data_IF_199437581401
#
_entry.id   IF_199437581401
#
_cell.length_a   1.000
_cell.length_b   1.000
_cell.length_c   1.000
_cell.angle_alpha   90.00
_cell.angle_beta   90.00
_cell.angle_gamma   90.00
#
_symmetry.space_group_name_H-M   'P 1'
#
loop_
_entity.id
_entity.type
_entity.pdbx_description
1 polymer ?
#
# COMPACT_ATOMS: atom_id res chain seq x y z
N UNK A 1 -49.14 66.97 50.63
CA UNK A 1 -48.69 65.68 49.25
C UNK A 1 -47.85 65.73 48.63
N UNK A 2 -46.51 65.35 49.47
CA UNK A 2 -45.36 64.87 48.55
C UNK A 2 -44.31 63.66 49.08
N UNK A 3 -45.29 62.96 50.22
CA UNK A 3 -44.54 61.87 50.90
C UNK A 3 -45.15 60.60 50.25
N UNK A 4 -46.40 60.36 49.08
CA UNK A 4 -47.20 59.06 48.90
C UNK A 4 -46.10 58.99 47.40
N UNK A 5 -45.16 59.96 46.81
CA UNK A 5 -44.49 59.92 45.47
C UNK A 5 -43.24 59.04 45.37
N UNK A 6 -42.73 59.29 46.41
CA UNK A 6 -41.49 58.39 47.29
C UNK A 6 -41.88 57.17 47.50
N UNK A 7 -42.52 56.59 48.38
CA UNK A 7 -42.74 55.12 48.50
C UNK A 7 -43.33 54.30 47.24
N UNK A 8 -43.78 55.49 46.29
CA UNK A 8 -43.98 54.28 44.77
C UNK A 8 -43.38 54.59 44.45
N UNK A 9 -42.49 55.13 44.19
CA UNK A 9 -41.36 54.52 43.72
C UNK A 9 -39.91 54.13 43.38
N UNK A 10 -40.00 53.69 45.65
CA UNK A 10 -38.91 52.81 45.87
C UNK A 10 -39.88 51.29 45.60
N UNK A 11 -41.66 51.25 45.92
CA UNK A 11 -41.82 50.08 45.67
C UNK A 11 -41.50 49.57 44.61
N UNK A 12 -41.79 50.52 42.87
CA UNK A 12 -41.44 50.25 41.81
C UNK A 12 -40.04 49.63 41.50
N UNK A 13 -38.49 50.10 42.39
CA UNK A 13 -37.43 50.00 42.01
C UNK A 13 -37.22 48.42 42.50
N UNK A 14 -37.84 48.55 43.91
CA UNK A 14 -37.73 46.91 44.82
C UNK A 14 -38.53 45.94 43.78
N UNK A 15 -39.74 46.18 43.39
CA UNK A 15 -40.11 45.25 42.17
C UNK A 15 -39.47 44.73 41.03
N UNK A 16 -38.70 46.18 40.56
CA UNK A 16 -37.61 45.53 39.34
C UNK A 16 -36.77 44.76 39.14
N UNK A 17 -36.02 44.81 40.56
CA UNK A 17 -34.69 44.08 41.19
C UNK A 17 -35.79 42.63 41.87
N UNK A 18 -36.97 42.49 41.88
CA UNK A 18 -37.11 40.90 42.12
C UNK A 18 -37.08 40.22 40.92
N UNK A 19 -37.36 40.91 39.89
CA UNK A 19 -38.17 40.56 38.32
C UNK A 19 -37.17 40.21 38.10
N UNK A 20 -35.75 40.72 38.33
CA UNK A 20 -34.14 39.80 37.53
C UNK A 20 -34.09 39.57 38.53
N UNK A 21 -34.07 38.67 39.09
CA UNK A 21 -33.30 37.15 39.43
C UNK A 21 -33.72 36.02 39.20
N UNK A 22 -34.83 35.85 38.39
CA UNK A 22 -34.96 34.20 37.66
C UNK A 22 -33.86 33.95 36.38
N UNK A 23 -33.12 34.45 36.31
CA UNK A 23 -32.21 34.63 35.22
C UNK A 23 -31.15 34.14 35.18
N UNK A 24 -31.03 34.19 36.49
CA UNK A 24 -29.24 33.12 36.86
C UNK A 24 -29.40 31.55 36.96
N UNK A 25 -29.90 31.25 35.92
CA UNK A 25 -30.36 29.78 35.68
C UNK A 25 -28.81 29.14 35.11
N UNK A 26 -28.19 28.69 36.27
CA UNK A 26 -26.74 28.50 35.90
C UNK A 26 -27.27 27.53 34.46
N UNK A 27 -26.82 27.32 33.41
CA UNK A 27 -26.29 26.75 32.70
C UNK A 27 -25.72 25.72 32.97
N UNK A 28 -25.80 24.82 32.89
CA UNK A 28 -25.38 23.50 33.02
C UNK A 28 -24.97 23.27 31.61
N UNK A 29 -23.65 23.54 31.73
CA UNK A 29 -22.61 23.02 30.52
C UNK A 29 -23.33 21.39 30.20
N UNK A 30 -24.01 21.52 29.11
CA UNK A 30 -24.15 19.93 28.73
C UNK A 30 -23.09 20.00 27.77
N UNK A 31 -21.88 18.97 28.77
CA UNK A 31 -20.98 18.69 28.34
C UNK A 31 -20.71 17.79 26.96
N UNK A 32 -21.06 18.87 25.97
CA UNK A 32 -21.15 18.14 24.84
C UNK A 32 -20.02 17.00 24.55
N UNK A 33 -20.48 15.71 24.89
CA UNK A 33 -19.51 15.01 24.28
C UNK A 33 -19.54 14.78 22.77
N UNK A 34 -18.54 15.82 22.41
CA UNK A 34 -18.21 15.44 20.95
C UNK A 34 -18.16 13.94 20.75
N UNK A 35 -19.53 13.90 19.96
CA UNK A 35 -19.21 12.40 19.47
C UNK A 35 -18.44 12.47 18.53
N UNK A 36 -17.51 11.96 18.73
CA UNK A 36 -15.73 11.66 17.86
C UNK A 36 -16.37 10.40 17.23
N UNK A 37 -17.11 10.22 16.41
CA UNK A 37 -17.04 9.40 15.44
C UNK A 37 -15.83 9.12 14.35
N UNK A 38 -15.33 7.89 14.62
CA UNK A 38 -14.20 7.82 14.29
C UNK A 38 -13.86 8.06 12.91
N UNK A 39 -13.19 8.89 12.13
CA UNK A 39 -12.65 9.10 11.55
C UNK A 39 -11.90 8.41 10.65
N UNK A 40 -12.08 7.47 9.29
CA UNK A 40 -11.34 6.41 8.75
C UNK A 40 -9.95 7.37 8.11
N UNK A 41 -8.77 6.63 8.72
CA UNK A 41 -7.45 7.86 8.40
C UNK A 41 -7.02 7.56 7.48
N UNK A 42 -7.54 6.16 6.34
CA UNK A 42 -7.31 5.71 5.17
C UNK A 42 -7.79 6.88 3.83
N UNK A 43 -6.69 7.14 3.04
CA UNK A 43 -7.05 8.16 1.95
C UNK A 43 -7.21 8.06 0.70
N UNK A 44 -6.22 7.05 0.42
CA UNK A 44 -5.82 6.83 -0.69
C UNK A 44 -6.25 5.18 -1.02
N UNK A 45 -6.07 4.56 -0.32
CA UNK A 45 -6.27 2.68 -0.60
C UNK A 45 -7.69 2.30 -0.11
N UNK A 46 -8.22 1.45 -1.57
CA UNK A 46 -9.68 1.25 -1.40
C UNK A 46 -9.84 0.21 -1.07
N UNK A 47 -8.93 -1.06 -0.59
CA UNK A 47 -8.86 -2.15 0.31
C UNK A 47 -9.00 -2.10 1.77
N UNK A 48 -9.09 -1.08 2.20
CA UNK A 48 -9.20 -1.58 3.49
C UNK A 48 -9.59 0.28 4.54
N UNK A 49 -9.86 -0.59 5.65
CA UNK A 49 -10.09 1.09 6.00
C UNK A 49 -9.74 0.54 8.12
N UNK A 50 -9.71 1.98 8.64
CA UNK A 50 -8.97 2.05 10.26
C UNK A 50 -9.74 3.05 10.76
N UNK A 51 -10.83 2.59 11.72
CA UNK A 51 -11.24 3.35 13.19
C UNK A 51 -11.14 3.07 14.29
N UNK A 52 -10.10 4.29 14.16
CA UNK A 52 -9.51 4.23 15.92
C UNK A 52 -10.91 4.68 16.96
N UNK A 53 -10.34 3.61 18.14
CA UNK A 53 -11.31 3.72 19.67
C UNK A 53 -10.16 3.63 20.63
N UNK A 54 -10.66 4.42 21.64
CA UNK A 54 -10.52 4.57 23.50
C UNK A 54 -10.22 2.92 23.36
N UNK A 55 -8.72 2.64 23.53
CA UNK A 55 -8.54 1.21 24.03
C UNK A 55 -8.40 -0.01 23.10
N UNK A 56 -8.93 0.28 21.57
CA UNK A 56 -9.14 -0.50 20.63
C UNK A 56 -9.55 -0.12 19.06
N UNK A 57 -8.94 -0.52 17.97
CA UNK A 57 -8.92 -0.17 16.83
C UNK A 57 -9.89 -1.02 15.51
N UNK A 58 -10.32 -0.74 14.73
CA UNK A 58 -11.61 -1.98 14.09
C UNK A 58 -10.40 -1.73 12.23
N UNK A 59 -10.36 -2.74 12.27
CA UNK A 59 -9.99 -2.64 10.98
C UNK A 59 -10.82 -3.29 9.64
N UNK A 60 -11.24 -2.87 8.87
CA UNK A 60 -11.84 -3.74 8.05
C UNK A 60 -10.83 -3.67 6.06
N UNK A 61 -11.06 -4.93 5.83
CA UNK A 61 -10.63 -5.37 4.92
C UNK A 61 -11.52 -5.44 3.93
N UNK A 62 -11.74 -4.62 3.20
CA UNK A 62 -13.44 -4.67 1.84
C UNK A 62 -13.15 -5.97 0.35
N UNK A 63 -11.37 -5.11 -0.36
CA UNK A 63 -11.25 -5.81 -1.09
C UNK A 63 -9.89 -6.56 -1.45
N UNK A 64 -10.11 -7.76 -0.68
CA UNK A 64 -8.84 -8.46 -0.66
C UNK A 64 -7.96 -9.16 -2.27
N UNK A 65 -9.14 -9.23 -2.52
CA UNK A 65 -9.00 -9.45 -4.16
C UNK A 65 -9.85 -9.31 -5.19
N UNK A 66 -9.87 -9.26 -6.71
CA UNK A 66 -10.58 -8.71 -7.18
C UNK A 66 -12.17 -9.20 -7.41
N UNK A 67 -12.97 -8.77 -7.43
CA UNK A 67 -14.48 -9.20 -7.53
C UNK A 67 -14.83 -9.59 -5.82
N UNK A 68 -14.06 -9.38 -4.79
CA UNK A 68 -14.29 -9.86 -3.36
C UNK A 68 -16.12 -9.51 -3.13
N UNK A 69 -16.50 -10.78 -2.83
CA UNK A 69 -17.94 -10.50 -2.25
C UNK A 69 -18.27 -10.31 -0.64
N UNK A 70 -17.38 -10.23 0.20
CA UNK A 70 -17.58 -10.09 1.70
C UNK A 70 -16.39 -8.92 2.17
N UNK A 71 -16.60 -8.82 3.22
CA UNK A 71 -15.56 -7.96 4.01
C UNK A 71 -14.99 -8.98 4.78
N UNK A 72 -13.94 -8.01 5.49
CA UNK A 72 -13.45 -9.20 6.68
C UNK A 72 -12.82 -8.49 7.80
N UNK A 73 -13.56 -8.17 8.56
CA UNK A 73 -13.14 -7.38 9.98
C UNK A 73 -12.28 -7.66 11.18
N UNK A 74 -11.54 -7.11 11.40
CA UNK A 74 -10.75 -7.38 12.76
C UNK A 74 -10.57 -6.15 13.71
N UNK A 75 -10.55 -6.75 15.01
CA UNK A 75 -10.56 -5.94 16.24
C UNK A 75 -8.88 -5.62 16.76
N UNK A 76 -8.77 -4.82 16.61
CA UNK A 76 -7.14 -4.67 17.14
C UNK A 76 -7.39 -4.09 18.86
N UNK A 77 -7.12 -5.21 19.53
CA UNK A 77 -7.09 -4.78 21.09
C UNK A 77 -5.78 -4.23 22.01
N UNK A 78 -6.07 -2.84 22.28
CA UNK A 78 -4.60 -2.72 23.36
C UNK A 78 -5.06 -3.70 25.08
N UNK A 79 -3.85 -3.85 25.39
CA UNK A 79 -3.65 -4.88 26.60
C UNK A 79 -5.08 -4.35 27.68
N UNK A 80 -4.82 -2.90 27.93
CA UNK A 80 -6.15 -2.60 28.89
C UNK A 80 -7.69 -1.77 28.43
N UNK A 81 -7.36 -2.38 26.76
CA UNK A 81 -8.50 -1.67 25.93
C UNK A 81 -9.86 -2.62 26.49
N UNK A 82 -11.25 -2.09 26.52
CA UNK A 82 -12.37 -2.91 26.36
C UNK A 82 -12.81 -2.61 25.09
N UNK A 83 -13.41 -3.81 24.58
CA UNK A 83 -13.88 -4.27 23.33
C UNK A 83 -15.48 -4.42 23.49
N UNK A 84 -16.38 -3.72 23.17
CA UNK A 84 -18.09 -3.94 22.77
C UNK A 84 -18.36 -5.36 22.83
N UNK A 85 -19.91 -5.81 23.39
CA UNK A 85 -19.91 -7.14 23.28
C UNK A 85 -20.52 -7.36 21.41
N UNK A 86 -21.09 -6.29 21.27
CA UNK A 86 -20.71 -6.38 19.58
C UNK A 86 -20.35 -6.96 18.45
N UNK A 87 -18.66 -6.32 19.21
CA UNK A 87 -17.87 -6.50 18.22
C UNK A 87 -16.98 -7.68 18.68
N UNK A 88 -17.24 -8.51 19.88
CA UNK A 88 -16.65 -9.48 20.17
C UNK A 88 -16.98 -10.70 19.37
N UNK A 89 -17.74 -11.00 18.34
CA UNK A 89 -17.70 -11.66 16.69
C UNK A 89 -16.40 -12.04 16.28
N UNK A 90 -16.07 -11.04 16.01
CA UNK A 90 -14.85 -10.71 15.31
C UNK A 90 -13.08 -11.19 15.84
N UNK A 91 -12.87 -11.65 14.62
CA UNK A 91 -11.19 -11.68 15.41
C UNK A 91 -10.40 -10.94 16.26
N UNK A 92 -10.49 -11.23 17.19
CA UNK A 92 -9.60 -10.34 18.15
C UNK A 92 -8.13 -10.46 18.30
N UNK A 93 -7.11 -9.67 17.89
CA UNK A 93 -5.72 -9.21 17.76
C UNK A 93 -5.07 -8.48 19.18
N UNK A 94 -4.43 -8.76 20.19
CA UNK A 94 -3.87 -8.13 20.96
C UNK A 94 -2.53 -7.47 20.19
N UNK A 95 -2.66 -5.81 20.66
CA UNK A 95 -1.49 -5.01 20.33
C UNK A 95 -0.68 -4.38 21.12
N UNK A 96 0.53 -4.27 21.06
CA UNK A 96 1.47 -4.50 20.02
C UNK A 96 1.74 -5.93 19.99
N UNK A 97 1.97 -6.30 18.47
CA UNK A 97 2.25 -7.76 18.34
C UNK A 97 4.07 -7.73 18.29
N UNK A 98 4.02 -9.11 18.20
CA UNK A 98 5.56 -9.46 18.74
C UNK A 98 6.17 -10.68 17.75
N UNK A 99 5.17 -11.37 17.01
CA UNK A 99 5.55 -12.60 16.62
C UNK A 99 4.53 -12.49 15.22
N UNK A 100 5.18 -12.22 13.56
CA UNK A 100 4.33 -12.20 12.84
C UNK A 100 4.83 -13.18 11.84
N UNK A 101 3.79 -13.66 10.88
CA UNK A 101 4.08 -14.26 9.66
C UNK A 101 3.83 -13.49 8.86
N UNK A 102 4.36 -13.32 7.73
CA UNK A 102 3.78 -12.62 6.36
C UNK A 102 4.07 -13.89 5.07
N UNK A 103 2.72 -13.72 4.11
CA UNK A 103 2.83 -14.69 3.15
C UNK A 103 3.29 -13.57 2.04
N UNK A 104 3.24 -12.37 2.27
CA UNK A 104 3.92 -11.65 0.86
C UNK A 104 5.43 -11.11 1.22
N UNK A 105 6.59 -10.44 -0.45
CA UNK A 105 7.27 -9.94 -0.60
C UNK A 105 7.05 -8.29 0.12
N UNK A 106 5.79 -8.25 -0.59
CA UNK A 106 5.37 -6.40 -0.03
C UNK A 106 5.25 -6.62 1.10
N UNK A 107 5.02 -7.68 2.10
CA UNK A 107 5.02 -6.56 3.30
C UNK A 107 5.84 -6.10 4.04
N UNK A 108 7.32 -7.17 3.71
CA UNK A 108 8.40 -7.10 4.07
C UNK A 108 9.55 -5.31 4.14
N UNK A 109 9.14 -4.50 2.84
CA UNK A 109 9.30 -3.45 3.33
C UNK A 109 8.79 -2.82 4.64
N UNK A 110 7.57 -2.93 4.73
CA UNK A 110 6.56 -1.82 5.82
C UNK A 110 7.10 -2.42 7.12
N UNK A 111 7.24 -3.62 7.30
CA UNK A 111 8.05 -4.22 8.43
C UNK A 111 9.38 -3.53 8.91
N UNK A 112 10.70 -3.32 7.84
CA UNK A 112 11.71 -2.64 7.91
C UNK A 112 11.34 -1.32 8.13
N UNK A 113 10.50 -0.47 7.35
CA UNK A 113 10.20 0.74 7.60
C UNK A 113 9.54 1.20 8.95
N UNK A 114 8.86 0.76 9.58
CA UNK A 114 8.63 0.63 10.63
C UNK A 114 9.63 -0.15 12.15
N UNK A 115 10.88 -0.79 11.57
CA UNK A 115 11.51 -1.23 12.09
C UNK A 115 11.38 -2.35 13.26
N UNK A 116 10.48 -3.11 13.02
CA UNK A 116 10.21 -4.47 13.41
C UNK A 116 10.47 -5.88 12.46
N UNK A 117 11.10 -5.79 11.54
CA UNK A 117 11.78 -6.68 11.10
C UNK A 117 12.08 -8.15 11.79
N UNK A 118 12.29 -7.62 12.85
CA UNK A 118 13.21 -8.59 14.15
C UNK A 118 12.19 -9.57 14.53
N UNK A 119 10.68 -8.95 14.57
CA UNK A 119 9.69 -9.77 14.18
C UNK A 119 9.25 -11.08 13.61
N UNK A 120 9.67 -11.08 12.32
CA UNK A 120 9.00 -11.93 11.41
C UNK A 120 9.72 -13.67 11.59
N UNK A 121 8.88 -13.90 11.88
CA UNK A 121 8.66 -15.79 12.54
C UNK A 121 8.97 -17.13 11.52
N UNK A 122 8.31 -16.15 10.40
CA UNK A 122 8.41 -16.96 9.38
C UNK A 122 7.92 -16.53 7.63
N UNK A 123 8.29 -17.24 6.90
CA UNK A 123 7.77 -16.81 4.99
C UNK A 123 8.02 -17.95 4.80
N UNK A 124 7.58 -18.21 3.29
CA UNK A 124 7.19 -19.15 2.94
C UNK A 124 8.02 -18.69 1.51
N UNK A 125 8.65 -19.62 0.95
CA UNK A 125 9.93 -19.70 0.32
C UNK A 125 10.84 -18.29 0.39
N UNK A 126 11.68 -18.49 1.51
CA UNK A 126 12.35 -17.47 2.26
C UNK A 126 13.39 -17.14 0.56
N UNK A 127 13.45 -17.44 0.17
CA UNK A 127 14.95 -17.18 -1.41
C UNK A 127 13.91 -15.93 -1.90
N UNK A 128 12.56 -15.85 -2.00
CA UNK A 128 11.82 -14.48 -2.89
C UNK A 128 12.51 -13.31 -1.92
N UNK A 129 12.67 -13.33 -0.50
CA UNK A 129 12.90 -12.03 0.06
C UNK A 129 14.34 -11.29 -0.13
N UNK A 130 14.19 -9.84 -0.96
CA UNK A 130 15.23 -9.60 -1.10
C UNK A 130 16.05 -8.37 -0.39
N UNK A 131 15.26 -8.13 0.66
CA UNK A 131 15.71 -7.45 1.81
C UNK A 131 17.03 -7.57 2.67
N UNK A 132 18.46 -7.10 2.47
CA UNK A 132 18.95 -7.54 2.93
C UNK A 132 19.35 -7.84 4.74
N UNK A 133 18.29 -6.53 4.98
CA UNK A 133 18.42 -6.64 6.68
C UNK A 133 17.21 -8.25 7.55
N UNK A 134 16.38 -8.56 6.26
CA UNK A 134 15.59 -9.70 6.28
C UNK A 134 16.39 -10.70 6.31
N UNK A 135 17.57 -11.11 4.97
CA UNK A 135 18.57 -11.79 4.62
C UNK A 135 19.05 -12.31 5.57
N UNK A 136 19.81 -11.42 6.35
CA UNK A 136 20.64 -11.57 7.48
C UNK A 136 19.81 -12.06 8.95
N UNK A 137 18.37 -12.15 8.86
CA UNK A 137 17.49 -12.74 10.17
C UNK A 137 17.53 -14.26 9.56
N UNK A 138 17.59 -14.46 8.21
CA UNK A 138 17.45 -15.68 7.39
C UNK A 138 18.47 -16.52 7.68
N UNK A 139 19.64 -15.84 7.34
CA UNK A 139 20.86 -16.40 7.52
C UNK A 139 21.09 -16.98 8.88
N UNK A 140 20.81 -16.28 10.36
CA UNK A 140 20.86 -16.39 11.83
C UNK A 140 19.82 -17.30 12.17
N UNK A 141 18.85 -18.46 10.92
CA UNK A 141 18.08 -19.14 11.22
C UNK A 141 17.07 -18.27 12.27
N UNK A 142 16.59 -17.15 11.94
CA UNK A 142 15.36 -16.42 12.79
C UNK A 142 13.85 -16.48 12.18
N UNK A 143 14.28 -16.56 10.85
CA UNK A 143 12.63 -16.78 10.26
C UNK A 143 13.18 -17.94 9.50
N UNK A 144 11.62 -19.18 10.03
CA UNK A 144 11.80 -19.96 9.31
C UNK A 144 10.80 -20.26 7.85
N UNK A 145 11.23 -21.30 7.38
CA UNK A 145 10.76 -21.83 6.23
C UNK A 145 9.13 -22.54 6.35
N UNK A 146 8.54 -21.66 5.60
CA UNK A 146 6.93 -22.56 5.52
C UNK A 146 6.52 -23.30 4.15
N UNK A 147 7.32 -23.15 3.18
CA UNK A 147 6.84 -23.74 2.32
C UNK A 147 6.42 -22.90 1.30
N UNK A 148 5.69 -23.46 0.59
CA UNK A 148 4.53 -22.45 -0.82
C UNK A 148 3.31 -22.01 -0.04
N UNK A 149 3.18 -20.77 -0.68
CA UNK A 149 1.90 -20.08 -0.10
C UNK A 149 0.68 -21.15 -0.44
N UNK A 150 0.48 -21.44 -1.23
CA UNK A 150 -0.67 -22.55 -1.79
C UNK A 150 -0.41 -24.17 -0.90
N UNK A 151 0.69 -24.09 0.03
CA UNK A 151 0.98 -25.40 0.90
C UNK A 151 1.51 -24.79 2.04
N UNK A 152 1.22 -24.26 2.95
CA UNK A 152 2.29 -23.45 4.08
C UNK A 152 2.07 -24.37 5.01
N UNK A 153 3.19 -24.86 5.83
CA UNK A 153 3.65 -25.83 6.79
C UNK A 153 2.81 -25.70 8.25
N UNK A 154 1.53 -26.45 8.37
CA UNK A 154 0.88 -26.13 9.32
C UNK A 154 1.59 -26.55 10.91
N UNK A 155 2.72 -27.55 10.46
CA UNK A 155 3.19 -27.33 11.86
C UNK A 155 3.85 -26.76 12.58
N UNK A 156 4.84 -26.39 11.52
CA UNK A 156 5.65 -25.12 11.94
C UNK A 156 5.50 -24.19 12.58
N UNK A 157 3.94 -23.62 11.83
CA UNK A 157 2.73 -22.82 11.81
C UNK A 157 2.40 -22.54 13.25
N UNK A 158 2.30 -24.09 13.81
CA UNK A 158 1.16 -24.34 15.13
C UNK A 158 3.00 -24.38 16.43
N UNK A 159 3.68 -24.60 16.13
CA UNK A 159 5.20 -24.86 17.02
C UNK A 159 5.64 -23.65 16.82
N UNK A 160 5.66 -22.29 15.76
CA UNK A 160 6.00 -20.84 15.39
C UNK A 160 4.92 -20.10 16.66
N UNK A 161 3.72 -20.70 17.02
CA UNK A 161 2.59 -19.61 17.98
C UNK A 161 2.60 -17.90 17.24
N UNK A 162 2.29 -17.86 15.74
CA UNK A 162 2.78 -16.29 15.93
C UNK A 162 1.39 -15.59 16.45
N UNK A 163 1.44 -14.15 16.62
CA UNK A 163 0.42 -13.56 17.14
C UNK A 163 -0.76 -13.63 15.98
N UNK A 164 0.07 -12.90 14.88
CA UNK A 164 -1.26 -13.10 13.81
C UNK A 164 -0.17 -13.64 12.66
N UNK A 165 -0.72 -14.43 11.51
CA UNK A 165 -0.63 -14.38 9.70
C UNK A 165 -1.08 -13.54 8.72
N UNK A 166 -0.50 -12.87 8.03
CA UNK A 166 -0.59 -11.93 7.74
C UNK A 166 -0.98 -12.93 5.93
N UNK A 167 -2.43 -13.20 5.38
CA UNK A 167 -1.94 -13.82 3.82
C UNK A 167 -2.61 -12.91 3.01
N UNK A 168 -2.67 -13.23 1.84
CA UNK A 168 -3.35 -12.71 0.81
C UNK A 168 -4.03 -13.85 0.03
N UNK A 169 -5.51 -13.39 -0.47
CA UNK A 169 -6.31 -13.93 -1.36
C UNK A 169 -5.54 -13.50 -2.44
N UNK A 170 -6.41 -15.04 -3.64
CA UNK A 170 -6.35 -14.38 -4.99
C UNK A 170 -7.72 -14.46 -5.47
N UNK A 171 -8.88 -15.32 -5.23
CA UNK A 171 -10.42 -14.79 -5.35
C UNK A 171 -10.85 -15.82 -4.16
N UNK A 172 -12.25 -16.07 -3.79
CA UNK A 172 -12.85 -16.34 -2.81
C UNK A 172 -12.61 -18.07 -2.31
N UNK A 173 -11.49 -18.37 -3.05
CA UNK A 173 -10.99 -20.12 -2.26
C UNK A 173 -9.97 -20.18 -1.78
N UNK A 174 -9.89 -20.11 -0.52
CA UNK A 174 -8.47 -19.64 0.30
C UNK A 174 -8.46 -20.90 1.16
N UNK A 175 -8.36 -22.11 0.69
CA UNK A 175 -8.07 -23.05 1.55
C UNK A 175 -6.89 -23.39 2.76
N UNK A 176 -5.87 -22.72 1.90
CA UNK A 176 -4.93 -22.98 3.33
C UNK A 176 -5.31 -21.90 4.04
N UNK A 177 -5.40 -20.71 4.39
CA UNK A 177 -6.05 -19.98 5.37
C UNK A 177 -7.01 -20.46 6.16
N UNK A 178 -7.96 -20.71 5.37
CA UNK A 178 -9.40 -21.12 6.21
C UNK A 178 -8.89 -22.36 6.89
N UNK A 179 -7.87 -23.00 6.34
CA UNK A 179 -7.59 -24.27 7.48
C UNK A 179 -6.90 -23.73 8.41
N UNK A 180 -5.80 -22.84 8.63
CA UNK A 180 -4.93 -22.23 9.45
C UNK A 180 -5.97 -21.76 10.24
N UNK A 181 -6.98 -21.14 9.93
CA UNK A 181 -8.06 -20.31 11.00
C UNK A 181 -8.91 -21.66 12.19
N UNK A 182 -9.43 -22.57 11.23
CA UNK A 182 -10.07 -23.93 11.84
C UNK A 182 -8.72 -24.59 12.50
N UNK A 183 -7.84 -24.26 12.66
CA UNK A 183 -6.45 -24.93 13.74
C UNK A 183 -6.35 -23.72 14.62
N UNK A 184 -7.09 -22.53 14.91
CA UNK A 184 -7.14 -21.49 15.92
C UNK A 184 -5.97 -20.17 15.75
N UNK A 185 -5.40 -20.54 14.57
CA UNK A 185 -4.31 -19.23 14.18
C UNK A 185 -5.29 -18.27 13.66
N UNK A 186 -4.55 -16.89 13.94
CA UNK A 186 -5.29 -15.82 13.68
C UNK A 186 -4.60 -15.26 12.28
N UNK A 187 -5.43 -15.39 11.15
CA UNK A 187 -5.18 -14.41 9.49
C UNK A 187 -5.85 -13.66 9.92
N UNK A 188 -4.98 -12.60 9.03
CA UNK A 188 -5.36 -11.34 8.50
C UNK A 188 -5.19 -11.68 7.33
N UNK A 189 -6.38 -10.71 6.51
CA UNK A 189 -5.89 -10.66 4.88
C UNK A 189 -5.75 -9.43 4.28
N UNK A 190 -4.48 -9.21 3.87
CA UNK A 190 -4.00 -7.97 3.46
C UNK A 190 -4.18 -8.23 1.42
N UNK A 191 -4.92 -6.77 1.09
CA UNK A 191 -4.92 -7.01 -0.06
C UNK A 191 -4.44 -5.91 -0.93
N UNK A 192 -2.67 -5.20 -0.51
CA UNK A 192 -2.39 -4.61 -1.43
C UNK A 192 -1.93 -4.52 -2.89
N UNK A 193 -1.80 -6.10 -2.84
CA UNK A 193 -1.49 -6.26 -4.21
C UNK A 193 -2.98 -5.68 -5.24
N UNK A 194 -3.82 -5.59 -4.47
CA UNK A 194 -5.12 -5.25 -5.86
C UNK A 194 -5.37 -3.63 -5.93
N UNK A 195 -4.82 -2.75 -4.70
CA UNK A 195 -4.33 -1.49 -4.79
C UNK A 195 -4.39 -1.35 -5.95
N UNK A 196 -5.52 -0.34 -6.92
CA UNK A 196 -5.61 0.68 -8.31
C UNK A 196 -4.03 1.66 -8.69
N UNK A 197 -4.58 2.24 -7.39
CA UNK A 197 -3.51 3.30 -7.14
C UNK A 197 -1.92 2.56 -6.57
N UNK A 198 -0.78 3.80 -7.19
CA UNK A 198 0.48 3.98 -6.58
C UNK A 198 0.51 3.94 -5.11
N UNK A 199 -0.05 5.73 -4.38
CA UNK A 199 -0.13 5.81 -3.20
C UNK A 199 -1.47 5.30 -2.56
N UNK A 200 -2.17 4.26 -3.40
CA UNK A 200 -3.01 3.65 -2.33
C UNK A 200 -2.16 2.00 -1.48
N UNK A 201 -1.38 1.53 -2.43
CA UNK A 201 -0.26 0.59 -2.54
C UNK A 201 0.77 0.74 -1.39
N UNK A 202 1.12 2.03 -1.31
CA UNK A 202 2.19 2.53 -0.44
C UNK A 202 1.27 3.00 1.40
N UNK A 203 0.05 3.09 1.29
CA UNK A 203 -0.49 3.56 2.37
C UNK A 203 -1.09 2.08 3.36
N UNK A 204 -0.70 0.75 2.42
CA UNK A 204 -1.09 0.09 3.34
C UNK A 204 0.13 -0.32 4.63
N UNK A 205 1.15 0.46 4.56
CA UNK A 205 1.58 0.57 5.87
C UNK A 205 1.03 0.50 6.90
N UNK A 206 0.26 1.72 7.12
CA UNK A 206 -0.52 2.01 8.18
C UNK A 206 -1.16 0.55 8.66
N UNK A 207 -1.62 0.00 7.85
CA UNK A 207 -2.12 -1.55 8.64
C UNK A 207 -0.81 -2.49 9.48
N UNK A 208 0.24 -1.95 8.59
CA UNK A 208 1.13 -2.66 9.65
C UNK A 208 1.36 -1.32 10.88
N UNK A 209 1.26 -0.91 10.76
CA UNK A 209 1.20 0.35 12.20
C UNK A 209 0.38 0.46 12.95
N UNK A 210 -0.54 0.07 12.55
CA UNK A 210 -1.67 -0.60 13.73
C UNK A 210 -1.89 -1.63 14.24
N UNK A 211 -0.90 -2.80 13.89
CA UNK A 211 -0.79 -3.94 14.05
C UNK A 211 0.58 -3.63 15.59
N UNK A 212 1.16 -3.24 15.29
CA UNK A 212 2.35 -2.50 16.18
C UNK A 212 2.22 -1.68 17.09
N UNK A 213 1.08 -0.67 17.26
CA UNK A 213 0.69 0.74 17.77
C UNK A 213 1.91 1.41 17.50
N UNK A 214 2.11 1.20 16.41
CA UNK A 214 2.98 2.62 15.34
C UNK A 214 2.28 3.39 14.44
N UNK A 215 1.15 3.64 14.80
CA UNK A 215 0.33 4.50 13.51
C UNK A 215 1.04 6.25 13.37
N UNK A 216 1.53 6.51 14.67
CA UNK A 216 1.76 8.18 14.12
C UNK A 216 2.91 7.88 13.05
N UNK A 217 4.37 6.66 13.51
CA UNK A 217 5.19 6.47 12.85
C UNK A 217 4.86 5.97 11.33
N UNK A 218 3.76 4.85 10.90
CA UNK A 218 3.35 4.89 9.52
C UNK A 218 2.50 5.82 9.18
N UNK A 219 1.76 6.83 9.79
CA UNK A 219 1.84 8.14 8.85
C UNK A 219 2.28 9.25 8.66
N UNK A 220 3.53 9.32 9.43
CA UNK A 220 4.80 9.81 9.05
C UNK A 220 5.28 9.43 8.44
N UNK A 221 5.77 8.05 8.34
CA UNK A 221 6.64 7.66 6.48
C UNK A 221 5.54 7.57 5.46
N UNK A 222 4.16 7.33 5.20
CA UNK A 222 3.51 7.07 4.11
C UNK A 222 3.18 9.49 3.64
N UNK A 223 3.26 10.02 5.18
CA UNK A 223 3.15 11.47 4.51
C UNK A 223 4.53 11.61 3.73
N UNK A 224 5.42 11.23 3.97
CA UNK A 224 7.17 11.44 3.24
C UNK A 224 6.97 10.82 1.93
N UNK A 225 6.53 9.64 1.78
CA UNK A 225 6.22 8.98 0.56
C UNK A 225 5.28 9.67 -0.82
N UNK A 226 4.13 10.24 0.21
CA UNK A 226 3.18 11.00 -0.67
C UNK A 226 3.53 12.26 -1.13
N UNK A 227 4.27 13.22 -0.31
CA UNK A 227 5.08 14.39 -0.44
C UNK A 227 5.99 14.09 -1.41
N UNK A 228 6.75 13.08 -1.52
CA UNK A 228 8.07 13.09 -2.71
C UNK A 228 6.93 12.43 -4.23
N UNK A 229 5.92 11.84 -3.95
CA UNK A 229 5.43 11.25 -4.75
C UNK A 229 4.73 12.60 -5.42
N UNK A 230 3.94 13.69 -4.66
CA UNK A 230 3.33 14.62 -5.19
C UNK A 230 4.25 15.44 -6.04
N UNK A 231 5.46 15.64 -5.41
CA UNK A 231 6.58 17.20 -6.15
C UNK A 231 7.23 16.52 -7.22
N UNK A 232 7.49 14.86 -7.46
CA UNK A 232 7.45 14.43 -8.52
C UNK A 232 6.37 14.14 -9.74
N UNK A 233 5.40 14.25 -9.89
CA UNK A 233 4.28 14.82 -10.05
C UNK A 233 4.36 16.07 -10.72
N UNK A 234 4.97 17.27 -9.53
CA UNK A 234 4.78 18.49 -10.20
C UNK A 234 6.03 18.93 -11.31
N UNK A 235 7.29 17.94 -10.73
CA UNK A 235 8.15 18.47 -11.67
C UNK A 235 7.63 17.69 -13.27
N UNK A 236 7.16 16.64 -13.35
CA UNK A 236 6.58 15.88 -14.45
C UNK A 236 6.01 16.94 -15.33
N UNK A 237 4.66 17.68 -14.61
CA UNK A 237 4.00 18.65 -15.62
C UNK A 237 5.02 19.51 -16.20
N UNK A 238 6.41 19.56 -15.97
CA UNK A 238 7.06 21.07 -16.66
C UNK A 238 7.79 20.14 -18.03
N UNK A 239 7.48 18.57 -18.18
CA UNK A 239 8.02 18.18 -19.28
C UNK A 239 7.34 18.92 -21.01
N UNK A 240 8.15 19.01 -21.63
CA UNK A 240 8.11 19.64 -23.10
C UNK A 240 7.70 18.64 -24.46
N UNK A 241 7.93 17.18 -23.81
CA UNK A 241 7.64 16.34 -24.56
C UNK A 241 7.14 15.28 -23.97
N UNK A 242 5.94 14.13 -24.70
CA UNK A 242 5.94 13.39 -24.20
C UNK A 242 5.97 11.85 -25.24
N UNK A 243 7.10 11.26 -24.85
CA UNK A 243 8.21 10.12 -25.27
C UNK A 243 6.55 8.72 -25.74
N UNK A 244 7.08 8.22 -26.39
CA UNK A 244 6.21 7.03 -26.57
C UNK A 244 6.59 5.92 -26.07
N UNK A 245 5.83 4.76 -25.24
CA UNK A 245 6.25 4.17 -24.75
C UNK A 245 5.96 2.43 -24.41
N UNK A 246 6.94 1.53 -25.35
CA UNK A 246 6.15 0.53 -24.95
C UNK A 246 6.73 -0.15 -23.76
N UNK A 247 5.92 -1.07 -23.13
CA UNK A 247 6.14 -1.73 -21.74
C UNK A 247 5.78 -3.45 -21.83
N UNK A 248 6.77 -3.65 -20.85
CA UNK A 248 6.49 -5.77 -21.37
C UNK A 248 7.24 -6.13 -21.64
N UNK A 249 7.31 -7.34 -22.11
CA UNK A 249 8.10 -8.30 -22.91
C UNK A 249 7.13 -10.16 -23.03
N UNK A 250 7.46 -10.72 -23.93
CA UNK A 250 7.46 -12.15 -23.86
C UNK A 250 7.16 -12.75 -22.77
N UNK A 251 6.24 -13.75 -22.39
CA UNK A 251 6.47 -14.52 -21.40
C UNK A 251 6.07 -15.83 -22.24
N UNK A 252 6.75 -16.99 -22.82
CA UNK A 252 6.48 -18.06 -23.82
C UNK A 252 5.94 -17.59 -24.92
N UNK A 253 4.80 -17.48 -25.51
CA UNK A 253 4.21 -17.37 -26.89
C UNK A 253 3.38 -15.88 -26.64
N UNK A 254 3.38 -15.35 -25.53
CA UNK A 254 2.12 -13.98 -25.07
C UNK A 254 3.30 -12.77 -24.55
N UNK A 255 2.87 -11.69 -25.09
CA UNK A 255 3.38 -10.36 -24.51
C UNK A 255 2.51 -9.90 -23.82
N UNK A 256 3.33 -9.68 -22.14
CA UNK A 256 2.26 -9.32 -21.12
C UNK A 256 2.61 -7.45 -20.95
N UNK A 257 1.99 -7.27 -20.92
CA UNK A 257 1.83 -5.70 -20.63
C UNK A 257 0.87 -4.74 -19.22
N UNK A 258 1.07 -3.66 -18.65
CA UNK A 258 0.04 -3.38 -18.36
C UNK A 258 -1.28 -2.70 -18.79
N UNK A 259 -2.33 -3.10 -18.38
CA UNK A 259 -3.61 -2.50 -18.79
C UNK A 259 -3.53 -1.36 -18.23
N UNK A 260 -4.76 -0.15 -18.89
CA UNK A 260 -4.76 1.32 -18.88
C UNK A 260 -5.37 2.03 -17.55
N UNK A 261 -5.64 0.87 -16.75
CA UNK A 261 -6.12 1.74 -15.26
C UNK A 261 -5.42 1.26 -14.49
N UNK A 262 -4.46 -0.14 -14.72
CA UNK A 262 -3.36 -0.25 -13.63
C UNK A 262 -2.91 0.81 -13.24
N UNK A 263 -1.76 0.58 -12.03
CA UNK A 263 -1.15 1.31 -11.03
C UNK A 263 0.22 1.55 -11.62
N UNK A 264 0.43 0.22 -12.71
CA UNK A 264 2.23 0.75 -13.52
C UNK A 264 1.61 1.46 -14.45
N UNK A 265 0.16 1.47 -15.33
CA UNK A 265 -0.01 2.37 -16.27
C UNK A 265 -0.02 4.00 -15.86
N UNK A 266 -0.82 4.18 -14.76
CA UNK A 266 -1.02 5.43 -13.79
C UNK A 266 0.50 6.15 -13.60
N UNK A 267 1.51 4.80 -13.42
CA UNK A 267 2.80 5.72 -13.41
C UNK A 267 3.48 6.29 -14.06
N UNK A 268 3.30 5.16 -15.32
CA UNK A 268 3.57 6.14 -16.75
C UNK A 268 3.16 7.53 -17.06
N UNK A 269 1.68 7.24 -17.28
CA UNK A 269 0.91 8.83 -17.89
C UNK A 269 1.25 9.58 -16.50
N UNK A 270 1.66 9.55 -15.77
CA UNK A 270 1.77 10.79 -14.43
C UNK A 270 2.99 10.88 -14.37
N UNK A 271 4.09 9.97 -14.66
CA UNK A 271 5.65 10.76 -15.31
C UNK A 271 5.56 11.01 -16.76
N UNK A 272 4.20 11.93 -17.33
CA UNK A 272 3.94 12.72 -18.76
C UNK A 272 4.86 11.74 -19.59
N UNK A 273 4.63 10.57 -19.59
CA UNK A 273 4.55 9.64 -20.68
C UNK A 273 3.59 8.93 -21.33
N UNK A 274 3.82 8.68 -22.90
CA UNK A 274 2.66 8.38 -23.48
C UNK A 274 2.36 6.62 -24.18
N UNK A 275 1.80 5.98 -23.06
CA UNK A 275 1.88 4.74 -22.75
C UNK A 275 0.80 4.40 -23.57
N UNK A 276 1.63 3.20 -24.86
CA UNK A 276 0.31 2.76 -26.29
C UNK A 276 -0.82 2.22 -25.51
N UNK A 277 -0.56 1.63 -24.93
CA UNK A 277 -1.93 0.69 -24.24
C UNK A 277 -3.26 1.22 -22.81
N UNK A 278 -3.00 2.80 -23.06
CA UNK A 278 -3.27 3.61 -21.71
C UNK A 278 -5.10 3.87 -21.83
N UNK A 279 -5.36 3.18 -23.09
CA UNK A 279 -7.05 3.19 -23.31
C UNK A 279 -7.62 1.98 -22.68
N UNK A 280 -6.80 1.16 -22.61
CA UNK A 280 -7.54 -0.02 -22.77
C UNK A 280 -8.04 -0.31 -20.96
N UNK A 281 -9.03 -1.28 -21.03
CA UNK A 281 -9.80 -1.08 -19.51
C UNK A 281 -9.03 -2.19 -18.43
N UNK A 282 -9.06 -2.37 -17.61
CA UNK A 282 -8.60 -3.35 -16.38
C UNK A 282 -7.34 -2.78 -15.33
N UNK A 283 -7.33 -3.61 -14.51
CA UNK A 283 -5.78 -3.34 -13.56
C UNK A 283 -5.00 -4.00 -13.72
N UNK A 284 -5.17 -5.53 -14.33
CA UNK A 284 -4.10 -6.24 -14.45
C UNK A 284 -3.37 -6.17 -15.54
N UNK A 285 -3.03 -7.35 -16.29
CA UNK A 285 -1.73 -7.49 -17.45
C UNK A 285 -2.84 -7.83 -18.77
N UNK A 286 -2.28 -6.79 -19.82
CA UNK A 286 -2.86 -7.40 -21.01
C UNK A 286 -2.32 -8.74 -21.80
N UNK A 287 -2.56 -9.61 -22.42
CA UNK A 287 -1.94 -10.46 -23.19
C UNK A 287 -2.10 -10.56 -24.64
N UNK A 288 -1.01 -9.98 -25.43
CA UNK A 288 -1.26 -9.84 -26.70
C UNK A 288 -0.49 -10.72 -27.31
N UNK A 289 -0.45 -10.42 -28.64
CA UNK A 289 0.57 -11.93 -29.68
C UNK A 289 1.69 -10.52 -29.76
N UNK A 290 2.76 -11.38 -30.32
CA UNK A 290 4.23 -10.82 -30.39
C UNK A 290 3.71 -9.38 -32.25
N UNK A 291 2.96 -9.69 -32.68
CA UNK A 291 2.59 -9.25 -33.81
C UNK A 291 1.39 -8.35 -33.33
N UNK A 292 0.60 -7.89 -33.05
CA UNK A 292 -0.03 -6.74 -32.56
C UNK A 292 0.83 -6.19 -31.30
N UNK A 293 1.80 -6.29 -30.87
CA UNK A 293 2.46 -5.39 -30.19
C UNK A 293 3.39 -4.79 -30.90
N UNK A 294 4.28 -5.10 -31.89
CA UNK A 294 4.90 -5.24 -32.80
C UNK A 294 3.99 -4.14 -34.39
N UNK A 295 2.90 -4.14 -34.27
CA UNK A 295 2.21 -3.14 -35.22
C UNK A 295 1.89 -1.89 -34.66
N UNK A 296 1.66 -1.74 -33.25
CA UNK A 296 1.23 -0.77 -32.69
C UNK A 296 2.71 -0.34 -32.01
N UNK A 297 3.80 -1.26 -31.86
CA UNK A 297 4.78 -0.93 -30.48
C UNK A 297 6.23 -0.53 -31.40
N UNK A 298 5.98 -0.89 -32.57
CA UNK A 298 7.51 -0.77 -33.83
C UNK A 298 7.98 0.66 -33.31
N UNK A 299 7.57 1.98 -33.15
CA UNK A 299 8.10 3.03 -33.24
C UNK A 299 7.77 3.48 -31.92
N UNK A 300 7.80 2.94 -31.06
CA UNK A 300 7.92 3.48 -29.35
C UNK A 300 9.03 4.53 -29.57
N UNK A 301 9.40 5.49 -28.94
CA UNK A 301 10.39 6.17 -28.18
C UNK A 301 11.30 5.48 -27.03
N UNK A 302 10.70 4.42 -26.24
CA UNK A 302 11.34 3.88 -25.57
C UNK A 302 10.84 2.50 -24.76
N UNK A 303 11.59 1.61 -23.97
CA UNK A 303 11.08 0.39 -24.15
C UNK A 303 10.77 0.04 -22.51
N UNK A 304 10.18 -0.23 -21.64
CA UNK A 304 10.12 -1.05 -20.29
C UNK A 304 10.35 -2.46 -20.20
N UNK A 305 11.14 -3.05 -19.86
CA UNK A 305 10.76 -4.47 -19.87
C UNK A 305 10.69 -5.10 -18.49
N UNK A 306 9.96 -5.71 -18.72
CA UNK A 306 9.55 -6.98 -16.95
C UNK A 306 10.42 -8.22 -17.30
N UNK A 307 11.24 -8.01 -18.30
CA UNK A 307 12.14 -9.07 -18.48
C UNK A 307 13.36 -9.57 -17.75
N UNK A 308 13.61 -10.22 -17.86
CA UNK A 308 14.95 -10.65 -16.30
C UNK A 308 16.49 -10.52 -17.38
N UNK A 309 16.54 -9.52 -18.18
CA UNK A 309 17.51 -9.76 -18.94
C UNK A 309 18.72 -9.07 -18.51
N UNK A 310 19.96 -8.82 -18.50
CA UNK A 310 21.37 -8.32 -18.00
C UNK A 310 21.63 -7.45 -19.35
N UNK A 311 21.37 -7.62 -20.49
CA UNK A 311 21.91 -6.77 -21.48
C UNK A 311 20.96 -7.12 -23.00
N UNK A 312 21.11 -6.14 -23.82
CA UNK A 312 20.50 -6.32 -25.08
C UNK A 312 20.51 -7.35 -26.02
N UNK A 313 21.83 -7.71 -25.63
CA UNK A 313 22.70 -9.19 -26.53
C UNK A 313 21.41 -10.28 -26.03
N UNK A 314 21.40 -10.52 -25.00
CA UNK A 314 20.87 -11.29 -23.50
C UNK A 314 19.32 -11.62 -24.13
N UNK A 315 18.76 -10.02 -24.91
CA UNK A 315 17.13 -10.21 -25.66
C UNK A 315 17.04 -10.45 -26.77
N UNK A 316 17.75 -9.97 -27.51
CA UNK A 316 18.12 -10.25 -29.48
C UNK A 316 18.57 -12.03 -29.01
N UNK A 317 19.26 -13.09 -28.20
CA UNK A 317 19.84 -14.29 -28.19
C UNK A 317 17.99 -15.55 -27.89
N UNK A 318 17.20 -14.29 -26.77
CA UNK A 318 15.73 -15.12 -26.47
C UNK A 318 15.04 -14.85 -27.86
N UNK A 319 15.10 -13.40 -28.12
CA UNK A 319 14.13 -13.39 -29.36
C UNK A 319 14.68 -12.29 -30.48
N UNK A 320 15.19 -12.95 -31.64
CA UNK A 320 15.65 -11.73 -32.57
C UNK A 320 14.91 -10.77 -32.93
N UNK A 321 13.39 -10.92 -32.98
CA UNK A 321 12.78 -10.00 -33.73
C UNK A 321 12.51 -8.81 -32.72
N UNK A 322 12.72 -8.68 -31.47
CA UNK A 322 13.08 -7.67 -30.72
C UNK A 322 14.03 -6.35 -31.29
N UNK A 323 14.88 -6.78 -31.97
CA UNK A 323 15.39 -5.80 -33.10
C UNK A 323 14.50 -5.33 -33.98
N UNK A 324 13.30 -5.17 -34.21
CA UNK A 324 12.65 -4.61 -34.82
C UNK A 324 11.51 -3.29 -34.61
N UNK A 325 11.88 -3.31 -32.94
CA UNK A 325 11.38 -2.04 -32.26
C UNK A 325 12.66 -1.07 -32.21
N UNK A 326 12.18 0.12 -32.53
CA UNK A 326 12.93 1.06 -32.43
C UNK A 326 13.81 1.63 -31.51
N UNK A 327 12.69 1.37 -30.28
CA UNK A 327 13.55 1.63 -28.98
C UNK A 327 15.08 0.78 -28.73
N UNK A 328 14.48 -0.75 -29.11
CA UNK A 328 15.88 -1.60 -29.09
C UNK A 328 16.70 -0.89 -30.06
N UNK A 329 16.30 -1.03 -31.23
CA UNK A 329 17.96 -0.29 -32.45
C UNK A 329 18.64 1.03 -31.55
N UNK A 330 17.40 1.96 -31.09
CA UNK A 330 18.34 3.10 -30.47
C UNK A 330 18.99 2.98 -29.46
N UNK A 331 18.83 1.71 -28.72
CA UNK A 331 19.31 1.01 -27.40
C UNK A 331 18.84 2.03 -26.13
N UNK A 332 17.29 2.22 -26.32
CA UNK A 332 16.35 2.60 -25.29
C UNK A 332 15.51 2.22 -24.60
N UNK A 333 16.39 0.89 -24.26
CA UNK A 333 15.15 -0.01 -23.42
C UNK A 333 15.84 0.17 -21.95
N UNK A 334 14.56 0.00 -20.83
CA UNK A 334 15.19 0.01 -19.26
C UNK A 334 14.72 -1.13 -18.84
N UNK A 335 15.32 -1.92 -17.77
CA UNK A 335 14.45 -3.14 -16.99
C UNK A 335 14.11 -2.39 -15.67
N UNK A 336 14.05 -3.24 -14.66
CA UNK A 336 13.39 -3.27 -13.10
C UNK A 336 13.67 -4.24 -13.04
N UNK A 337 14.01 -5.29 -13.69
CA UNK A 337 14.02 -6.93 -13.15
C UNK A 337 15.56 -6.51 -13.26
N UNK A 338 16.52 -5.99 -13.62
CA UNK A 338 18.24 -5.87 -13.21
C UNK A 338 18.38 -6.38 -11.74
N UNK A 339 17.87 -5.73 -11.04
CA UNK A 339 18.09 -5.21 -9.57
C UNK A 339 17.72 -6.57 -8.81
N UNK A 340 18.81 -7.40 -8.30
CA UNK A 340 18.02 -8.61 -7.68
C UNK A 340 18.90 -8.61 -5.89
N UNK A 341 17.90 -8.82 -5.36
CA UNK A 341 18.60 -9.65 -4.00
C UNK A 341 19.05 -10.41 -4.57
N UNK A 342 20.35 -11.11 -2.99
CA UNK A 342 21.01 -12.18 -2.62
C UNK A 342 20.82 -13.60 -3.35
N UNK A 343 19.39 -14.29 -3.25
CA UNK A 343 19.10 -15.11 -4.15
C UNK A 343 18.26 -14.87 -5.26
N UNK A 344 18.57 -13.92 -6.02
CA UNK A 344 17.54 -13.95 -7.35
C UNK A 344 15.98 -12.90 -7.16
N UNK A 345 15.76 -12.54 -6.04
CA UNK A 345 14.45 -12.20 -6.05
C UNK A 345 14.50 -10.62 -6.76
N UNK A 346 13.80 -10.21 -7.16
CA UNK A 346 13.31 -9.05 -8.01
C UNK A 346 13.13 -7.86 -7.04
N UNK A 347 13.94 -6.89 -7.01
CA UNK A 347 14.19 -6.18 -5.76
C UNK A 347 13.00 -5.07 -5.99
N UNK A 348 12.13 -4.81 -7.02
CA UNK A 348 11.29 -3.98 -7.64
C UNK A 348 9.48 -4.98 -7.31
N UNK A 349 9.80 -6.11 -6.99
CA UNK A 349 8.59 -6.87 -6.86
C UNK A 349 8.50 -6.66 -5.38
N UNK A 350 9.57 -6.38 -4.72
CA UNK A 350 9.20 -6.10 -3.34
C UNK A 350 9.05 -4.88 -2.67
N UNK A 351 9.61 -3.95 -3.23
CA UNK A 351 10.23 -2.86 -2.50
C UNK A 351 8.81 -1.50 -3.40
N UNK A 352 8.81 -1.63 -4.92
CA UNK A 352 7.95 -0.54 -5.49
C UNK A 352 6.74 -0.36 -5.35
N UNK A 353 5.89 -1.18 -4.39
CA UNK A 353 4.60 -1.37 -4.11
C UNK A 353 4.47 0.02 -2.75
N UNK A 354 5.85 -0.30 -2.04
CA UNK A 354 5.45 0.25 -0.55
C UNK A 354 6.02 1.78 -0.99
N UNK A 355 7.21 1.66 -2.30
CA UNK A 355 8.08 3.09 -2.93
C UNK A 355 7.43 4.02 -3.88
N UNK A 356 6.19 4.14 -4.18
CA UNK A 356 5.86 4.78 -5.58
C UNK A 356 6.20 5.91 -5.86
N UNK A 357 6.89 6.56 -5.07
CA UNK A 357 7.87 8.02 -4.87
C UNK A 357 8.92 7.66 -5.59
N UNK A 358 9.87 6.87 -5.22
CA UNK A 358 11.11 6.31 -5.88
C UNK A 358 10.65 5.81 -7.60
N UNK A 359 9.65 4.96 -7.64
CA UNK A 359 9.21 4.47 -8.68
C UNK A 359 8.88 5.86 -9.86
N UNK A 360 8.22 6.43 -9.81
CA UNK A 360 7.53 7.63 -10.66
C UNK A 360 8.96 8.48 -10.47
N UNK A 361 9.86 9.03 -9.89
CA UNK A 361 10.99 9.72 -9.97
C UNK A 361 12.17 8.91 -10.78
N UNK A 362 12.38 8.14 -10.82
CA UNK A 362 12.82 7.09 -11.86
C UNK A 362 12.40 7.14 -13.44
N UNK A 363 11.27 7.01 -13.12
CA UNK A 363 10.65 7.20 -14.65
C UNK A 363 10.57 8.61 -15.06
N UNK A 364 10.26 9.49 -14.70
CA UNK A 364 10.21 11.00 -15.13
C UNK A 364 11.84 10.67 -15.17
N UNK A 365 13.04 9.87 -14.54
CA UNK A 365 14.14 10.62 -15.18
C UNK A 365 14.68 9.78 -16.49
N UNK A 366 13.79 8.66 -16.90
CA UNK A 366 14.12 8.27 -17.74
C UNK A 366 13.57 8.73 -19.12
N UNK A 367 12.70 9.31 -18.92
CA UNK A 367 11.78 9.77 -19.71
C UNK A 367 12.22 11.70 -20.12
N UNK A 368 12.62 12.45 -19.05
CA UNK A 368 12.30 13.55 -19.06
C UNK A 368 14.07 13.77 -18.41
N UNK A 369 15.07 13.39 -18.87
CA UNK A 369 16.40 13.30 -18.17
C UNK A 369 17.06 14.98 -17.97
N UNK A 370 16.34 15.76 -18.45
CA UNK A 370 16.34 17.30 -17.77
C UNK A 370 16.16 18.30 -16.68
N UNK A 371 14.83 17.54 -16.09
CA UNK A 371 14.33 17.87 -15.16
C UNK A 371 14.49 17.16 -14.03
N UNK A 372 15.50 16.13 -13.93
CA UNK A 372 15.95 15.79 -12.93
C UNK A 372 17.59 15.47 -12.85
N UNK A 373 18.32 16.76 -13.19
CA UNK A 373 19.51 16.49 -12.99
C UNK A 373 20.61 15.99 -11.85
N UNK A 374 21.07 14.81 -12.71
CA UNK A 374 22.39 14.39 -11.33
C UNK A 374 21.37 13.29 -10.42
N UNK A 375 20.31 13.53 -10.83
CA UNK A 375 19.28 11.78 -10.14
C UNK A 375 19.65 10.79 -11.06
N UNK A 376 20.27 9.63 -10.20
CA UNK A 376 20.01 8.31 -11.23
C UNK A 376 18.93 7.49 -10.49
N UNK A 377 18.44 6.43 -11.65
CA UNK A 377 17.48 5.87 -11.29
C UNK A 377 17.51 4.88 -10.32
N UNK A 378 16.97 4.49 -9.21
CA UNK A 378 16.94 3.36 -8.14
C UNK A 378 16.27 2.03 -8.76
N UNK A 379 15.44 1.79 -9.47
CA UNK A 379 14.59 1.16 -9.54
C UNK A 379 15.02 0.46 -11.01
N UNK A 380 15.15 1.04 -12.29
CA UNK A 380 15.26 1.13 -13.40
C UNK A 380 16.84 1.05 -13.96
N UNK A 381 16.95 0.23 -15.08
CA UNK A 381 18.74 0.04 -15.50
C UNK A 381 18.28 0.50 -17.21
N UNK A 382 19.03 0.78 -17.25
CA UNK A 382 19.37 1.03 -19.26
C UNK A 382 20.10 -0.16 -19.60
N UNK A 383 19.47 -1.17 -20.05
CA UNK A 383 20.44 -1.80 -20.77
C UNK A 383 21.05 -2.00 -21.91
N UNK A 384 22.00 -2.66 -21.76
CA UNK A 384 23.86 -2.34 -22.61
C UNK A 384 23.87 -3.24 -23.92
#
# INVERSE_FOLDING_TARGET
MQKNKSMARFLKIILLVVLAFPFLQCKKEVDQQKNNIPKNEIQYAKGFSILNHEGYSVITVSNPWPKANKSYTYILKEKNGIVPDSLKQFPIILVPIKNIVVTSTTHIPSLEMLGVEKTLGGFPNLNYISSEKVRALIDAKKVKELGANQALNTEVLIDLQPDVIIGYGLDNNNPTLDNLQKNGLKVLLNGDWNEQSPLGKAEWIKFFGALYGKQELANSLFYKIEKDYLNTLEIAKRASSNPSILAGDMYEDKWYLPQGTSWGCQLLKEAHGNYLWSETKGTGSLSLSFETVLEKGKNANLWITSGQFGSLQEMLDANPHYAQFKAFQNKNVYSFSSKKGKTGGILYYELAPNRPDIVLKDIVKILHPELLKGYKPFFFEKLK
#
